data_IF_698190324947
#
_entry.id   IF_698190324947
#
_cell.length_a   1.000
_cell.length_b   1.000
_cell.length_c   1.000
_cell.angle_alpha   90.00
_cell.angle_beta   90.00
_cell.angle_gamma   90.00
#
_symmetry.space_group_name_H-M   'P 1'
#
loop_
_entity.id
_entity.type
_entity.pdbx_description
1 polymer ?
#
# COMPACT_ATOMS: atom_id res chain seq x y z
N UNK A 1 -6.32 -28.24 -33.55
CA UNK A 1 -6.77 -27.52 -32.34
C UNK A 1 -5.37 -28.10 -31.07
N UNK A 2 -4.55 -28.36 -32.33
CA UNK A 2 -2.89 -28.42 -31.49
C UNK A 2 -1.75 -27.29 -31.23
N UNK A 3 -2.49 -26.01 -31.87
CA UNK A 3 -0.94 -24.54 -32.08
C UNK A 3 -1.80 -23.47 -31.16
N UNK A 4 -2.92 -23.74 -30.63
CA UNK A 4 -3.36 -22.34 -29.66
C UNK A 4 -2.60 -22.65 -28.49
N UNK A 5 -2.53 -24.15 -28.03
CA UNK A 5 -2.04 -24.62 -26.57
C UNK A 5 -0.43 -24.29 -26.60
N UNK A 6 -0.05 -24.83 -27.59
CA UNK A 6 1.91 -24.27 -27.74
C UNK A 6 2.14 -23.08 -27.78
N UNK A 7 1.91 -22.21 -28.65
CA UNK A 7 1.99 -20.84 -28.34
C UNK A 7 1.71 -20.34 -27.21
N UNK A 8 0.42 -20.50 -25.98
CA UNK A 8 0.36 -20.19 -24.40
C UNK A 8 1.62 -20.50 -23.89
N UNK A 9 1.82 -21.92 -23.91
CA UNK A 9 3.40 -22.26 -23.11
C UNK A 9 4.21 -21.51 -23.37
N UNK A 10 4.75 -21.44 -25.02
CA UNK A 10 5.73 -20.53 -25.20
C UNK A 10 6.02 -19.15 -24.85
N UNK A 11 5.07 -18.27 -24.94
CA UNK A 11 4.61 -17.38 -24.01
C UNK A 11 4.37 -17.04 -22.50
N UNK A 12 4.22 -17.51 -21.93
CA UNK A 12 4.62 -18.39 -20.65
C UNK A 12 5.71 -18.41 -19.92
N UNK A 13 6.50 -19.74 -20.76
CA UNK A 13 7.73 -19.81 -20.81
C UNK A 13 8.77 -18.41 -20.65
N UNK A 14 8.20 -17.77 -22.36
CA UNK A 14 9.35 -16.39 -22.71
C UNK A 14 9.19 -15.28 -21.39
N UNK A 15 8.14 -14.65 -21.05
CA UNK A 15 7.53 -14.09 -19.85
C UNK A 15 8.56 -14.85 -18.64
N UNK A 16 7.92 -15.59 -18.19
CA UNK A 16 9.07 -16.41 -17.36
C UNK A 16 10.71 -16.19 -17.27
N UNK A 17 11.02 -15.78 -18.43
CA UNK A 17 12.20 -15.76 -18.48
C UNK A 17 12.95 -14.55 -18.38
N UNK A 18 12.20 -13.62 -19.23
CA UNK A 18 12.20 -11.96 -19.05
C UNK A 18 12.18 -11.69 -17.39
N UNK A 19 11.83 -12.17 -16.72
CA UNK A 19 11.25 -12.16 -15.19
C UNK A 19 12.73 -12.47 -14.55
N UNK A 20 13.63 -13.76 -14.65
CA UNK A 20 14.07 -14.37 -14.24
C UNK A 20 15.58 -13.10 -14.46
N UNK A 21 15.57 -12.45 -15.13
CA UNK A 21 16.75 -11.78 -15.64
C UNK A 21 16.23 -10.28 -15.09
N UNK A 22 14.73 -9.84 -14.97
CA UNK A 22 14.59 -8.36 -14.10
C UNK A 22 15.02 -9.18 -12.70
N UNK A 23 14.77 -9.76 -12.08
CA UNK A 23 14.99 -10.33 -10.70
C UNK A 23 16.47 -10.71 -10.34
N UNK A 24 17.52 -11.39 -11.11
CA UNK A 24 18.62 -11.40 -10.81
C UNK A 24 19.53 -10.07 -11.56
N UNK A 25 19.20 -9.46 -11.67
CA UNK A 25 20.03 -8.57 -13.04
C UNK A 25 21.00 -9.19 -13.91
N UNK A 26 21.73 -8.96 -14.69
CA UNK A 26 22.61 -9.42 -15.15
C UNK A 26 22.90 -11.35 -15.16
N UNK A 27 22.16 -11.99 -16.47
CA UNK A 27 22.39 -13.19 -16.03
C UNK A 27 22.96 -14.13 -17.05
N UNK A 28 23.52 -15.36 -17.25
CA UNK A 28 23.76 -16.43 -18.26
C UNK A 28 22.42 -16.77 -18.90
N UNK A 29 22.75 -17.82 -19.92
CA UNK A 29 21.37 -18.55 -20.63
C UNK A 29 21.54 -19.87 -19.63
N UNK A 30 22.80 -20.22 -19.49
CA UNK A 30 22.84 -21.53 -18.62
C UNK A 30 22.67 -21.38 -17.30
N UNK A 31 22.37 -20.23 -16.13
CA UNK A 31 22.10 -20.26 -14.87
C UNK A 31 20.46 -19.84 -15.17
N UNK A 32 19.66 -19.53 -16.22
CA UNK A 32 18.58 -19.39 -16.70
C UNK A 32 17.82 -20.95 -16.78
N UNK A 33 18.62 -21.68 -17.74
CA UNK A 33 18.51 -22.87 -18.09
C UNK A 33 17.82 -23.72 -16.70
N UNK A 34 18.84 -23.61 -15.57
CA UNK A 34 19.46 -24.40 -14.71
C UNK A 34 17.77 -24.07 -13.50
N UNK A 35 17.33 -22.88 -13.69
CA UNK A 35 16.26 -22.11 -12.93
C UNK A 35 14.89 -22.21 -13.54
N UNK A 36 14.94 -22.40 -15.01
CA UNK A 36 13.51 -22.87 -15.39
C UNK A 36 13.51 -24.37 -15.53
N UNK A 37 14.84 -25.16 -15.87
CA UNK A 37 14.22 -26.47 -16.01
C UNK A 37 14.69 -27.03 -17.32
N UNK A 38 15.18 -25.98 -18.28
CA UNK A 38 14.78 -25.87 -19.65
C UNK A 38 16.80 -26.00 -20.56
N UNK A 39 16.96 -26.73 -21.05
CA UNK A 39 18.19 -26.52 -21.69
C UNK A 39 18.55 -25.14 -22.18
N UNK A 40 20.16 -25.20 -22.36
CA UNK A 40 20.01 -23.62 -22.39
C UNK A 40 20.19 -22.84 -24.05
N UNK A 41 20.05 -24.43 -25.09
CA UNK A 41 19.51 -24.18 -26.21
C UNK A 41 17.70 -23.71 -26.37
N UNK A 42 16.95 -24.10 -25.31
CA UNK A 42 15.60 -23.79 -25.46
C UNK A 42 15.41 -21.88 -24.91
N UNK A 43 16.15 -22.33 -24.28
CA UNK A 43 16.42 -20.83 -23.47
C UNK A 43 16.65 -19.62 -24.42
N UNK A 44 17.73 -19.68 -25.00
CA UNK A 44 18.40 -19.26 -25.95
C UNK A 44 17.52 -18.64 -27.31
N UNK A 45 16.51 -18.92 -27.58
CA UNK A 45 15.12 -19.48 -28.05
C UNK A 45 14.57 -18.08 -27.57
N UNK A 46 13.91 -17.85 -26.68
CA UNK A 46 13.11 -17.29 -26.07
C UNK A 46 13.95 -15.34 -25.67
N UNK A 47 15.52 -15.80 -25.53
CA UNK A 47 16.54 -14.77 -25.19
C UNK A 47 15.98 -13.84 -26.51
N UNK A 48 16.78 -14.66 -28.01
CA UNK A 48 16.72 -14.08 -28.99
C UNK A 48 15.46 -13.21 -29.34
N UNK A 49 14.29 -13.78 -29.19
CA UNK A 49 12.86 -12.95 -28.76
C UNK A 49 12.81 -12.07 -28.19
N UNK A 50 13.62 -11.76 -27.15
CA UNK A 50 13.37 -11.10 -25.89
C UNK A 50 14.34 -9.63 -26.44
N UNK A 51 15.37 -9.91 -27.12
CA UNK A 51 15.73 -9.24 -27.76
C UNK A 51 15.63 -8.81 -29.10
N UNK A 52 15.23 -8.86 -29.95
CA UNK A 52 14.73 -8.75 -30.91
C UNK A 52 13.61 -7.72 -30.36
N UNK A 53 13.16 -8.05 -29.34
CA UNK A 53 11.99 -7.18 -28.91
C UNK A 53 12.20 -6.13 -27.96
N UNK A 54 13.37 -6.38 -27.92
CA UNK A 54 13.93 -4.49 -27.19
C UNK A 54 13.68 -4.82 -25.72
N UNK A 55 13.47 -5.68 -24.72
CA UNK A 55 13.07 -6.04 -23.75
C UNK A 55 14.07 -6.26 -22.79
N UNK A 56 15.21 -6.83 -23.56
CA UNK A 56 16.11 -7.24 -22.63
C UNK A 56 17.69 -6.81 -23.98
N UNK A 57 19.32 -6.88 -23.04
CA UNK A 57 20.19 -6.87 -23.78
C UNK A 57 21.14 -7.33 -23.27
N UNK A 58 22.24 -7.29 -24.43
CA UNK A 58 23.25 -7.96 -24.07
C UNK A 58 24.61 -7.21 -23.29
N UNK A 59 24.79 -7.45 -22.16
CA UNK A 59 25.87 -6.99 -21.55
C UNK A 59 27.32 -8.06 -21.44
N UNK A 60 28.26 -7.68 -22.04
CA UNK A 60 29.69 -8.09 -21.83
C UNK A 60 29.83 -7.84 -20.60
N UNK A 61 30.62 -9.29 -20.13
CA UNK A 61 31.43 -9.68 -18.34
C UNK A 61 32.21 -8.27 -18.70
N UNK A 62 32.63 -7.41 -17.51
CA UNK A 62 33.58 -7.07 -17.25
C UNK A 62 35.23 -8.14 -16.71
N UNK A 63 35.80 -8.00 -17.74
CA UNK A 63 37.11 -9.31 -17.33
C UNK A 63 37.49 -9.48 -16.17
N UNK A 64 37.02 -9.67 -14.83
CA UNK A 64 37.31 -10.26 -13.79
C UNK A 64 37.86 -11.70 -13.97
N UNK A 65 38.91 -11.98 -13.82
CA UNK A 65 39.91 -13.49 -13.98
C UNK A 65 39.64 -14.15 -15.35
N UNK A 66 40.69 -13.96 -16.05
CA UNK A 66 41.06 -15.11 -16.86
C UNK A 66 40.96 -16.50 -16.67
N UNK A 67 39.38 -17.28 -17.27
CA UNK A 67 39.62 -18.45 -17.12
C UNK A 67 39.14 -19.47 -17.97
N UNK A 68 39.62 -20.08 -18.91
CA UNK A 68 39.35 -20.71 -19.93
C UNK A 68 39.33 -20.80 -21.19
N UNK A 69 39.64 -21.46 -21.46
CA UNK A 69 38.89 -22.10 -23.88
C UNK A 69 37.97 -21.58 -23.49
N UNK A 70 36.97 -20.54 -24.50
CA UNK A 70 35.97 -20.18 -24.86
C UNK A 70 35.46 -18.94 -25.61
N UNK A 71 34.25 -18.73 -25.95
CA UNK A 71 33.67 -17.85 -26.57
C UNK A 71 33.25 -17.25 -25.08
N UNK A 72 33.44 -15.74 -24.24
CA UNK A 72 33.17 -15.28 -23.17
C UNK A 72 31.68 -15.52 -23.05
N UNK A 73 30.83 -15.88 -21.76
CA UNK A 73 29.54 -16.22 -21.82
C UNK A 73 28.86 -14.78 -22.05
N UNK A 74 27.67 -14.82 -22.68
CA UNK A 74 27.01 -13.43 -22.83
C UNK A 74 26.06 -13.39 -21.47
N UNK A 75 26.05 -12.05 -20.93
CA UNK A 75 25.24 -12.16 -19.65
C UNK A 75 23.68 -11.75 -20.13
N UNK A 76 23.04 -11.42 -19.72
CA UNK A 76 21.37 -10.57 -20.58
C UNK A 76 21.14 -9.97 -19.19
N UNK A 77 20.65 -8.58 -19.69
CA UNK A 77 19.64 -7.83 -18.38
C UNK A 77 19.16 -7.27 -19.30
N UNK A 78 17.90 -6.56 -18.31
CA UNK A 78 16.08 -6.26 -18.62
C UNK A 78 16.96 -4.65 -19.10
N UNK A 79 16.33 -4.22 -19.98
CA UNK A 79 16.25 -2.90 -20.41
C UNK A 79 15.50 -1.80 -19.86
N UNK A 80 15.16 -0.58 -19.80
CA UNK A 80 14.27 0.55 -19.36
C UNK A 80 12.88 0.21 -19.94
N UNK A 81 12.86 -0.29 -21.08
CA UNK A 81 11.23 -0.68 -21.98
C UNK A 81 11.07 -2.34 -21.81
N UNK A 82 11.80 -3.24 -21.40
CA UNK A 82 11.24 -4.41 -20.73
C UNK A 82 10.98 -4.41 -19.38
N UNK A 83 11.30 -3.23 -18.46
CA UNK A 83 11.29 -2.77 -17.16
C UNK A 83 9.50 -2.61 -17.62
N UNK A 84 9.64 -1.27 -18.11
CA UNK A 84 8.05 -1.09 -18.24
C UNK A 84 7.12 -1.68 -17.77
N UNK A 85 7.32 -2.75 -19.37
CA UNK A 85 6.01 -3.66 -20.06
C UNK A 85 5.64 -4.77 -19.03
N UNK A 86 6.87 -5.44 -18.01
CA UNK A 86 6.67 -5.70 -16.73
C UNK A 86 5.08 -5.43 -16.13
N UNK A 87 5.67 -4.31 -15.80
CA UNK A 87 5.30 -3.14 -14.30
C UNK A 87 3.32 -3.03 -15.15
N UNK A 88 3.43 -2.79 -16.81
CA UNK A 88 2.11 -2.57 -17.36
C UNK A 88 1.16 -3.96 -17.12
N UNK A 89 2.01 -5.26 -17.57
CA UNK A 89 1.16 -6.71 -17.80
C UNK A 89 1.02 -7.36 -16.25
N UNK A 90 1.50 -6.70 -14.67
CA UNK A 90 1.13 -7.15 -14.10
C UNK A 90 -0.20 -6.07 -13.65
N UNK A 91 0.12 -4.75 -13.54
CA UNK A 91 -1.29 -4.21 -13.24
C UNK A 91 -2.63 -4.27 -14.25
N UNK A 92 -2.18 -4.84 -15.71
CA UNK A 92 -3.42 -5.70 -16.10
C UNK A 92 -3.77 -6.90 -15.87
N UNK A 93 -2.72 -7.87 -15.10
CA UNK A 93 -3.79 -8.75 -14.74
C UNK A 93 -4.53 -8.60 -13.28
N UNK A 94 -3.85 -7.77 -12.12
CA UNK A 94 -4.11 -7.29 -11.31
C UNK A 94 -5.16 -6.64 -11.35
N UNK A 95 -5.78 -5.75 -12.32
CA UNK A 95 -7.13 -5.07 -12.43
C UNK A 95 -8.14 -6.06 -13.38
N UNK A 96 -7.44 -6.89 -14.19
CA UNK A 96 -8.27 -8.39 -14.62
C UNK A 96 -9.13 -9.21 -13.55
N UNK A 97 -8.34 -9.79 -12.80
CA UNK A 97 -8.60 -9.95 -11.50
C UNK A 97 -9.87 -9.59 -10.25
N UNK A 98 -9.48 -7.82 -10.26
CA UNK A 98 -10.53 -7.95 -9.59
C UNK A 98 -11.77 -7.10 -10.33
N UNK A 99 -11.68 -6.99 -11.50
CA UNK A 99 -12.58 -7.21 -12.25
C UNK A 99 -13.84 -8.10 -12.16
N UNK A 100 -12.98 -9.55 -12.12
CA UNK A 100 -13.32 -10.69 -12.02
C UNK A 100 -14.13 -10.76 -10.40
N UNK A 101 -13.08 -10.04 -9.73
CA UNK A 101 -14.19 -10.60 -8.40
C UNK A 101 -15.18 -9.12 -8.00
N UNK A 102 -14.96 -8.22 -8.77
CA UNK A 102 -16.18 -7.66 -8.60
C UNK A 102 -17.45 -8.23 -8.90
N UNK A 103 -17.40 -8.95 -10.50
CA UNK A 103 -18.04 -9.55 -11.03
C UNK A 103 -18.97 -10.27 -10.52
N UNK A 104 -18.04 -11.33 -9.79
CA UNK A 104 -18.56 -12.58 -8.89
C UNK A 104 -19.26 -12.99 -7.57
N UNK A 105 -18.53 -11.76 -7.03
CA UNK A 105 -18.61 -11.24 -5.62
C UNK A 105 -19.18 -9.93 -5.24
N UNK A 106 -19.49 -9.07 -6.23
CA UNK A 106 -19.81 -7.58 -5.97
C UNK A 106 -18.57 -6.84 -5.36
N UNK A 107 -18.66 -5.62 -5.28
CA UNK A 107 -17.99 -4.42 -4.89
C UNK A 107 -17.60 -4.47 -3.71
N UNK A 108 -18.74 -5.17 -2.57
CA UNK A 108 -17.65 -5.10 -0.91
C UNK A 108 -17.15 -6.47 -1.08
N UNK A 109 -16.70 -7.11 -2.13
CA UNK A 109 -15.44 -8.27 -2.16
C UNK A 109 -14.51 -7.72 -2.61
N UNK A 110 -14.56 -6.25 -3.53
CA UNK A 110 -13.08 -5.59 -3.58
C UNK A 110 -12.88 -4.60 -2.63
N UNK A 111 -13.77 -4.16 -1.75
CA UNK A 111 -13.84 -3.39 -0.59
C UNK A 111 -12.71 -4.88 0.81
N UNK A 112 -13.69 -5.62 0.95
CA UNK A 112 -12.75 -6.49 1.99
C UNK A 112 -11.45 -7.06 1.24
N UNK A 113 -11.07 -7.34 -0.01
CA UNK A 113 -10.40 -7.50 -0.42
C UNK A 113 -9.24 -6.11 -0.25
N UNK A 114 -9.17 -5.23 -0.65
CA UNK A 114 -8.56 -3.86 -0.31
C UNK A 114 -8.28 -3.73 0.88
N UNK A 115 -8.99 -3.64 2.50
CA UNK A 115 -8.70 -3.37 3.35
C UNK A 115 -7.71 -4.70 4.05
N UNK A 116 -7.95 -6.00 3.53
CA UNK A 116 -7.01 -6.83 3.63
C UNK A 116 -5.54 -6.74 3.30
N UNK A 117 -5.41 -6.41 1.73
CA UNK A 117 -3.94 -5.80 1.47
C UNK A 117 -3.44 -4.76 2.35
N UNK A 118 -4.22 -4.10 2.64
CA UNK A 118 -3.97 -2.83 3.34
C UNK A 118 -3.49 -2.93 5.26
N UNK A 119 -4.64 -4.41 5.61
CA UNK A 119 -3.92 -4.90 7.02
C UNK A 119 -2.39 -5.39 6.92
N UNK A 120 -2.18 -5.80 6.04
CA UNK A 120 -1.00 -6.69 6.37
C UNK A 120 0.22 -5.49 6.23
N UNK A 121 0.09 -4.64 5.53
CA UNK A 121 0.89 -3.70 5.02
C UNK A 121 0.99 -2.68 7.19
N UNK A 122 -0.38 -2.54 7.19
CA UNK A 122 -0.42 -1.95 8.39
C UNK A 122 -0.06 -2.42 9.63
N UNK A 123 0.11 -3.94 9.86
CA UNK A 123 1.01 -4.74 10.65
C UNK A 123 2.40 -4.27 10.64
N UNK A 124 2.81 -4.72 9.37
CA UNK A 124 4.44 -4.20 9.44
C UNK A 124 4.64 -2.95 9.76
N UNK A 125 4.13 -2.09 9.87
CA UNK A 125 4.35 -0.09 9.89
C UNK A 125 3.92 0.06 11.33
N UNK A 126 3.01 -0.62 11.97
CA UNK A 126 2.12 -0.19 13.07
C UNK A 126 3.19 -0.42 14.30
N UNK A 127 4.37 -0.87 14.33
CA UNK A 127 5.87 -0.96 15.78
C UNK A 127 6.63 0.03 15.19
N UNK A 128 7.07 0.23 14.15
CA UNK A 128 7.76 1.59 13.92
C UNK A 128 7.42 2.71 13.78
N UNK A 129 5.84 2.89 13.77
CA UNK A 129 4.63 4.11 14.02
C UNK A 129 4.87 4.74 15.45
N UNK A 130 4.37 3.45 16.17
CA UNK A 130 4.10 3.52 17.70
C UNK A 130 5.04 3.57 18.68
N UNK A 131 6.29 3.20 17.88
CA UNK A 131 8.12 3.45 18.42
C UNK A 131 8.38 4.82 18.50
N UNK A 132 7.86 5.31 17.63
CA UNK A 132 7.91 6.78 17.67
C UNK A 132 7.72 8.12 18.51
N UNK A 133 8.02 8.85 18.95
CA UNK A 133 7.36 10.18 19.59
C UNK A 133 6.08 10.41 18.53
N UNK A 134 5.00 11.14 19.09
CA UNK A 134 3.68 11.39 18.49
C UNK A 134 4.40 12.68 17.35
N UNK A 135 5.04 13.39 17.57
CA UNK A 135 5.13 14.57 16.60
C UNK A 135 6.38 13.59 15.88
N UNK A 136 6.97 12.55 15.52
CA UNK A 136 8.25 12.06 14.29
C UNK A 136 6.44 11.05 13.79
N UNK A 137 5.89 10.73 14.29
CA UNK A 137 4.84 9.29 13.66
C UNK A 137 4.82 10.00 11.74
N UNK A 138 4.64 10.64 11.48
CA UNK A 138 4.34 11.06 9.92
C UNK A 138 5.02 10.94 9.12
N UNK A 139 6.95 11.04 9.76
CA UNK A 139 7.83 10.94 9.18
C UNK A 139 8.14 9.42 8.99
N UNK A 140 8.09 8.79 9.87
CA UNK A 140 8.17 7.63 10.54
C UNK A 140 7.28 6.28 8.94
N UNK A 141 6.31 7.29 9.21
CA UNK A 141 5.15 6.20 7.64
C UNK A 141 5.48 6.89 6.68
N UNK A 142 6.30 8.07 6.57
CA UNK A 142 6.70 8.32 5.35
C UNK A 142 7.85 7.34 4.96
N UNK A 143 8.78 7.13 5.48
CA UNK A 143 10.03 6.41 6.02
C UNK A 143 10.01 4.70 5.30
N UNK A 144 8.91 4.30 5.90
CA UNK A 144 8.26 2.87 5.81
C UNK A 144 8.04 3.06 4.44
N UNK A 145 6.50 3.73 4.03
CA UNK A 145 6.03 3.40 2.95
C UNK A 145 7.48 3.97 1.83
N UNK A 146 8.44 4.80 2.14
CA UNK A 146 9.33 4.87 0.87
C UNK A 146 10.38 3.78 0.80
N UNK A 147 10.48 2.98 1.79
CA UNK A 147 10.95 1.46 1.67
C UNK A 147 10.36 0.20 1.04
N UNK A 148 8.60 0.65 0.99
CA UNK A 148 8.07 -0.05 0.29
C UNK A 148 7.61 0.25 -1.31
N UNK A 149 8.33 1.28 -1.50
CA UNK A 149 8.46 2.20 -2.87
C UNK A 149 7.64 3.23 -3.15
N UNK A 150 7.15 3.30 -2.19
CA UNK A 150 5.99 4.33 -2.48
C UNK A 150 6.64 6.20 -2.73
N UNK A 151 7.97 6.25 -2.77
CA UNK A 151 8.89 7.34 -2.50
C UNK A 151 7.79 8.69 -1.49
N UNK A 152 7.55 8.92 -0.45
CA UNK A 152 6.70 9.19 0.15
C UNK A 152 7.84 10.18 1.36
N UNK A 153 6.82 11.16 1.75
CA UNK A 153 7.78 12.32 2.41
C UNK A 153 6.78 13.00 3.27
N UNK A 154 7.22 13.40 4.37
CA UNK A 154 6.10 14.13 5.50
C UNK A 154 6.44 15.17 5.19
N UNK A 155 5.62 16.47 5.27
CA UNK A 155 5.55 18.01 5.20
C UNK A 155 4.62 18.37 5.95
N UNK A 156 5.23 19.76 6.03
CA UNK A 156 4.05 21.01 6.88
C UNK A 156 3.03 20.83 6.50
N UNK A 157 1.90 21.17 7.28
CA UNK A 157 0.54 22.07 6.66
C UNK A 157 0.76 23.24 6.15
N UNK A 158 0.05 23.50 4.83
CA UNK A 158 0.40 24.56 4.58
C UNK A 158 -0.14 25.75 5.27
N UNK A 159 -1.14 25.66 6.45
CA UNK A 159 -0.91 26.41 7.52
C UNK A 159 -0.28 26.36 8.99
N UNK A 160 0.21 27.34 9.54
CA UNK A 160 1.01 27.50 10.82
C UNK A 160 -0.57 26.95 11.93
N UNK A 161 0.23 26.12 12.48
CA UNK A 161 -1.02 25.37 12.84
C UNK A 161 -1.70 23.87 12.50
N UNK A 162 -1.68 24.07 11.04
CA UNK A 162 -2.68 23.00 10.32
C UNK A 162 -2.60 21.84 10.41
N UNK A 163 -1.36 20.87 10.98
CA UNK A 163 -1.39 19.64 11.32
C UNK A 163 0.17 19.26 10.22
N UNK A 164 0.14 18.23 9.21
CA UNK A 164 1.33 17.51 8.56
C UNK A 164 0.26 17.17 7.09
N UNK A 165 1.40 16.85 6.45
CA UNK A 165 0.71 15.90 5.04
C UNK A 165 1.64 15.01 5.04
N UNK A 166 0.99 13.88 4.82
CA UNK A 166 1.52 12.71 3.86
C UNK A 166 2.23 12.95 2.35
N UNK A 167 2.77 12.81 1.62
CA UNK A 167 2.83 12.96 0.27
C UNK A 167 3.96 11.59 -0.53
N UNK A 168 3.12 10.86 -1.20
CA UNK A 168 3.48 9.59 -2.11
C UNK A 168 3.82 10.19 -3.27
N UNK A 169 5.35 10.32 -4.01
CA UNK A 169 5.74 11.00 -5.14
C UNK A 169 5.32 9.26 -6.49
N UNK A 170 5.25 8.43 -5.95
CA UNK A 170 5.48 7.16 -6.20
C UNK A 170 3.68 6.14 -5.70
N UNK A 171 3.29 5.81 -6.12
CA UNK A 171 1.89 4.72 -6.32
C UNK A 171 1.98 3.43 -6.82
N UNK A 172 2.77 2.41 -6.33
CA UNK A 172 2.95 0.69 -6.92
C UNK A 172 1.56 0.07 -7.61
N UNK A 173 0.21 0.85 -7.33
CA UNK A 173 -0.65 0.12 -7.65
C UNK A 173 -1.78 1.34 -7.94
N UNK A 174 -1.26 2.72 -8.69
CA UNK A 174 -2.05 3.43 -8.86
C UNK A 174 -2.90 3.34 -10.59
N UNK A 175 -2.40 2.57 -11.08
CA UNK A 175 -2.98 2.04 -12.36
C UNK A 175 -4.33 1.42 -12.04
N UNK A 176 -3.92 0.33 -10.82
CA UNK A 176 -5.25 -0.70 -10.88
C UNK A 176 -6.04 0.36 -9.19
N UNK A 177 -5.32 1.19 -8.81
CA UNK A 177 -6.40 1.97 -8.06
C UNK A 177 -7.28 2.99 -8.75
N UNK A 178 -6.59 3.39 -10.00
CA UNK A 178 -7.55 4.05 -11.11
C UNK A 178 -9.22 3.62 -11.24
N UNK A 179 -9.41 2.24 -11.18
CA UNK A 179 -10.48 1.58 -11.38
C UNK A 179 -10.76 1.27 -10.12
N UNK A 180 -9.68 0.89 -9.04
CA UNK A 180 -10.34 0.58 -7.75
C UNK A 180 -10.68 1.09 -6.70
N UNK A 181 -10.72 2.24 -6.56
CA UNK A 181 -10.73 3.25 -5.36
C UNK A 181 -10.91 2.71 -4.25
N UNK A 182 -11.33 1.97 -3.78
CA UNK A 182 -11.25 0.96 -2.53
C UNK A 182 -10.03 0.79 -1.99
N UNK A 183 -9.12 0.60 -2.84
CA UNK A 183 -7.33 0.60 -2.48
C UNK A 183 -6.87 1.96 -1.82
N UNK A 184 -7.22 2.88 -2.08
CA UNK A 184 -6.75 4.35 -1.86
C UNK A 184 -7.91 4.63 -0.62
N UNK A 185 -8.92 4.01 -0.11
CA UNK A 185 -9.76 4.21 0.40
C UNK A 185 -8.92 3.84 1.71
N UNK A 186 -9.40 2.31 1.46
CA UNK A 186 -8.46 1.17 2.78
C UNK A 186 -7.34 1.83 2.97
N UNK A 187 -6.17 2.12 2.49
CA UNK A 187 -5.04 3.00 3.01
C UNK A 187 -5.24 4.47 3.44
N UNK A 188 -6.16 5.57 2.90
CA UNK A 188 -6.53 6.41 3.89
C UNK A 188 -6.54 6.02 5.77
N UNK A 189 -8.01 4.95 5.39
CA UNK A 189 -8.35 4.85 6.42
C UNK A 189 -7.07 3.75 7.75
N UNK A 190 -6.47 3.26 6.89
CA UNK A 190 -5.50 2.50 7.96
C UNK A 190 -4.26 3.39 8.18
N UNK A 191 -4.08 4.58 7.76
CA UNK A 191 -3.21 5.92 8.19
C UNK A 191 -3.81 6.36 8.82
N UNK A 192 -4.76 6.84 8.87
CA UNK A 192 -5.88 7.31 10.38
C UNK A 192 -5.48 6.29 10.95
N UNK A 193 -5.49 5.12 11.50
CA UNK A 193 -5.46 4.46 12.52
C UNK A 193 -4.05 3.69 13.14
N UNK A 194 -3.08 3.99 11.90
CA UNK A 194 -1.59 3.99 12.02
C UNK A 194 -1.16 5.41 13.08
N UNK A 195 -1.81 6.45 12.54
CA UNK A 195 -1.40 8.11 13.07
C UNK A 195 -1.92 8.14 14.16
N UNK A 196 -3.18 7.78 14.63
CA UNK A 196 -3.88 7.90 15.63
C UNK A 196 -4.35 9.43 15.70
N UNK A 197 -4.66 10.21 14.22
CA UNK A 197 -5.48 11.13 14.29
C UNK A 197 -6.07 11.04 12.67
N UNK A 198 -7.18 11.90 12.46
CA UNK A 198 -8.10 12.08 11.42
C UNK A 198 -7.13 12.54 10.45
N UNK A 199 -7.64 11.41 8.89
CA UNK A 199 -6.50 11.97 7.79
C UNK A 199 -7.94 12.44 7.04
N UNK A 200 -7.29 13.40 6.18
CA UNK A 200 -7.80 13.23 4.71
C UNK A 200 -7.29 13.56 3.33
N UNK A 201 -7.35 12.56 2.43
CA UNK A 201 -6.91 12.51 1.16
C UNK A 201 -7.42 13.96 0.47
N UNK A 202 -6.40 14.74 -0.09
CA UNK A 202 -6.43 15.58 -0.75
C UNK A 202 -5.98 15.99 -2.40
N UNK A 203 -5.49 14.33 -2.17
CA UNK A 203 -5.18 14.24 -4.07
C UNK A 203 -4.57 12.38 -4.23
N UNK A 204 -4.73 12.25 -5.69
CA UNK A 204 -3.88 10.69 -6.02
C UNK A 204 -3.83 10.88 -7.48
N UNK A 205 -2.50 10.07 -7.48
CA UNK A 205 -1.86 9.83 -8.37
C UNK A 205 -2.55 8.92 -9.44
N UNK A 206 -3.65 7.74 -8.74
CA UNK A 206 -5.18 7.25 -9.29
C UNK A 206 -5.48 8.26 -10.49
N UNK A 207 -6.01 9.32 -9.72
CA UNK A 207 -7.06 10.07 -10.41
C UNK A 207 -6.67 11.50 -11.17
N UNK A 208 -5.03 11.09 -11.68
CA UNK A 208 -4.32 11.98 -12.23
C UNK A 208 -3.61 12.85 -11.90
N UNK A 209 -3.95 13.62 -10.50
CA UNK A 209 -2.52 14.34 -9.57
C UNK A 209 -1.08 14.07 -9.92
N UNK A 210 -0.40 14.29 -9.61
CA UNK A 210 1.33 14.37 -9.62
C UNK A 210 1.98 13.91 -8.35
N UNK A 211 1.06 14.00 -7.46
CA UNK A 211 1.37 13.44 -6.05
C UNK A 211 0.23 12.94 -5.75
N UNK A 212 0.47 11.86 -4.50
CA UNK A 212 -0.96 11.88 -3.65
C UNK A 212 -0.63 12.43 -2.50
N UNK A 213 -1.40 13.11 -1.87
CA UNK A 213 -1.47 14.14 -0.77
C UNK A 213 -2.32 13.70 0.38
N UNK A 214 -1.92 13.15 1.64
CA UNK A 214 -3.05 12.85 2.49
C UNK A 214 -2.67 13.90 4.04
N UNK A 215 -3.34 15.16 4.05
CA UNK A 215 -3.43 15.89 5.06
C UNK A 215 -3.99 15.02 6.72
N UNK A 216 -2.78 15.19 7.53
CA UNK A 216 -2.98 14.84 8.69
C UNK A 216 -3.35 15.94 9.62
N UNK A 217 -4.23 15.42 10.61
CA UNK A 217 -4.87 16.60 11.22
C UNK A 217 -4.02 16.71 12.60
N UNK A 218 -3.68 18.10 13.24
CA UNK A 218 -3.08 18.78 14.20
C UNK A 218 -3.49 17.63 15.73
N UNK A 219 -3.07 17.28 16.26
CA UNK A 219 -3.12 16.47 17.44
C UNK A 219 -3.68 17.54 18.53
N UNK A 220 -3.78 18.80 18.76
CA UNK A 220 -4.13 19.81 18.98
C UNK A 220 -5.56 20.14 19.35
N UNK A 221 -6.10 19.39 17.97
CA UNK A 221 -7.34 19.52 18.29
C UNK A 221 -8.12 18.11 18.30
N UNK A 222 -7.41 17.01 18.85
CA UNK A 222 -8.51 16.42 20.07
C UNK A 222 -8.96 16.18 21.05
N UNK A 223 -8.72 17.56 21.43
CA UNK A 223 -9.41 18.54 23.03
C UNK A 223 -10.43 19.03 22.55
N UNK A 224 -11.46 18.45 23.36
CA UNK A 224 -12.80 19.60 23.28
C UNK A 224 -14.51 18.44 23.34
N UNK A 225 -14.11 17.13 23.08
CA UNK A 225 -15.33 16.12 22.59
C UNK A 225 -15.34 14.80 23.84
N UNK A 226 -15.68 15.40 25.52
CA UNK A 226 -15.57 14.30 25.72
C UNK A 226 -15.77 14.60 27.20
N UNK A 227 -15.70 15.77 27.66
CA UNK A 227 -16.13 16.74 29.33
C UNK A 227 -16.75 17.50 29.32
N UNK A 228 -18.54 17.50 29.31
CA UNK A 228 -18.83 19.01 29.25
C UNK A 228 -20.34 18.33 30.02
N UNK A 229 -20.55 17.55 31.05
CA UNK A 229 -21.25 17.41 31.94
C UNK A 229 -21.45 19.20 32.88
N UNK A 230 -22.70 19.53 32.86
CA UNK A 230 -23.37 21.14 33.16
C UNK A 230 -23.48 20.78 35.22
N UNK A 231 -22.01 21.07 35.62
CA UNK A 231 -21.93 21.41 37.23
C UNK A 231 -23.31 22.44 36.97
N UNK A 232 -23.90 22.82 37.50
CA UNK A 232 -25.33 23.82 37.64
C UNK A 232 -24.58 24.49 38.67
N UNK A 233 -24.99 26.18 38.76
CA UNK A 233 -24.42 26.76 39.48
C UNK A 233 -25.15 26.84 40.97
N UNK A 234 -24.18 26.22 42.29
CA UNK A 234 -24.84 26.38 43.82
C UNK A 234 -24.59 27.54 44.26
N UNK A 235 -26.07 28.28 44.33
CA UNK A 235 -26.48 29.59 44.63
C UNK A 235 -26.86 29.04 46.27
N UNK A 236 -26.34 29.66 47.47
CA UNK A 236 -26.32 29.24 49.07
C UNK A 236 -27.39 30.35 49.09
N UNK A 237 -28.61 29.31 49.54
CA UNK A 237 -29.44 29.72 50.94
C UNK A 237 -30.22 31.21 50.90
N UNK A 238 -31.12 31.69 51.77
CA UNK A 238 -31.91 30.61 53.28
C UNK A 238 -33.54 30.37 53.41
N UNK A 239 -33.31 29.40 54.00
CA UNK A 239 -34.42 29.58 55.08
C UNK A 239 -35.81 28.82 55.08
N UNK A 240 -35.55 27.20 55.69
CA UNK A 240 -36.81 27.13 56.11
C UNK A 240 -38.13 27.41 56.85
N UNK A 241 -39.07 27.71 56.90
CA UNK A 241 -40.74 27.79 57.78
C UNK A 241 -41.17 26.48 58.07
N UNK A 242 -41.51 25.90 58.96
CA UNK A 242 -43.03 25.23 59.42
C UNK A 242 -44.09 24.80 58.09
N UNK A 243 -44.89 23.52 58.34
CA UNK A 243 -45.54 23.11 59.61
C UNK A 243 -46.29 21.99 59.28
N UNK A 244 -46.78 21.82 60.40
CA UNK A 244 -47.47 20.67 60.01
C UNK A 244 -47.36 19.38 61.14
N UNK A 245 -47.00 19.01 63.01
CA UNK A 245 -48.01 18.43 63.09
C UNK A 245 -47.80 16.71 63.82
N UNK A 246 -46.80 16.52 64.66
CA UNK A 246 -47.82 14.90 65.37
C UNK A 246 -48.44 15.35 66.44
N UNK A 247 -49.47 14.53 66.78
CA UNK A 247 -50.03 14.35 67.91
C UNK A 247 -51.09 13.19 68.12
N UNK A 248 -50.74 12.17 68.38
CA UNK A 248 -51.67 10.90 68.50
C UNK A 248 -53.00 11.05 69.81
N UNK A 249 -53.47 10.32 69.70
CA UNK A 249 -54.29 9.47 70.78
C UNK A 249 -55.75 8.74 70.14
N UNK A 250 -55.87 7.10 69.97
CA UNK A 250 -56.63 6.52 70.75
C UNK A 250 -57.74 6.28 70.57
N UNK A 251 -58.12 5.26 70.60
CA UNK A 251 -59.22 4.21 70.73
C UNK A 251 -60.37 3.33 70.15
N UNK A 252 -60.11 2.03 69.70
CA UNK A 252 -60.95 0.96 69.88
C UNK A 252 -62.17 0.80 68.67
N UNK A 253 -61.86 -0.92 68.55
CA UNK A 253 -62.52 -1.85 68.31
C UNK A 253 -64.34 -1.20 67.71
N UNK A 254 -64.71 -1.64 66.11
CA UNK A 254 -65.01 -3.38 66.06
C UNK A 254 -65.20 -3.17 64.30
#
# INVERSE_FOLDING_TARGET
MGEKTMGVTERDTRARVARLVLEHGPITASALGDRVGLTPAAIRRHLDALLAEGMIEIRRARPQTRRGRGRPAKWFAITDAGRSAFVHAYDDLATSALRFLAEKAGERAVTEFARRQIADLERRYLPVVQEAPPHLRVRKLAEALSGDGYAAAAAKGPRPGGGEQLCQHHCPVAHVAAEFPQLCEAETEAFSRLLGTPVQRLATIAHGDGICTTHVSPRSLRGEAGEGAPEGPAQAGPKAIDDISDEESGRTSL
#
